data_IF_882578736615
#
_entry.id   IF_882578736615
#
_cell.length_a   1.000
_cell.length_b   1.000
_cell.length_c   1.000
_cell.angle_alpha   90.00
_cell.angle_beta   90.00
_cell.angle_gamma   90.00
#
_symmetry.space_group_name_H-M   'P 1'
#
loop_
_entity.id
_entity.type
_entity.pdbx_description
1 polymer ?
#
# COMPACT_ATOMS: atom_id res chain seq x y z
N UNK A 1 2.72 5.67 0.38
CA UNK A 1 1.89 7.04 0.66
C UNK A 1 0.36 6.36 0.52
N UNK A 2 -0.22 7.29 1.20
CA UNK A 2 -1.62 7.33 1.45
C UNK A 2 -2.10 8.36 1.34
N UNK A 3 -3.98 8.63 1.25
CA UNK A 3 -4.15 9.97 1.57
C UNK A 3 -4.31 10.28 2.73
N UNK A 4 -5.07 11.90 3.16
CA UNK A 4 -5.33 11.61 4.76
C UNK A 4 -6.36 11.30 5.44
N UNK A 5 -6.57 10.19 5.18
CA UNK A 5 -8.13 9.23 6.38
C UNK A 5 -7.13 8.83 7.31
N UNK A 6 -7.35 9.33 8.55
CA UNK A 6 -7.17 9.13 9.51
C UNK A 6 -7.12 7.42 10.12
N UNK A 7 -7.81 6.80 9.60
CA UNK A 7 -7.86 5.05 9.38
C UNK A 7 -6.81 4.47 9.39
N UNK A 8 -5.55 5.36 8.44
CA UNK A 8 -4.57 4.38 7.59
C UNK A 8 -3.41 4.29 8.89
N UNK A 9 -3.02 5.85 9.67
CA UNK A 9 -2.80 5.97 10.55
C UNK A 9 -2.31 4.57 11.80
N UNK A 10 -4.19 4.38 12.06
CA UNK A 10 -4.00 3.36 13.26
C UNK A 10 -3.52 1.95 12.66
N UNK A 11 -4.21 1.82 11.02
CA UNK A 11 -4.33 0.35 10.48
C UNK A 11 -2.70 0.29 10.16
N UNK A 12 -2.10 1.36 9.63
CA UNK A 12 -0.42 1.23 9.33
C UNK A 12 0.57 0.86 10.50
N UNK A 13 0.12 1.17 12.04
CA UNK A 13 0.83 1.33 13.34
C UNK A 13 0.18 -0.12 13.41
N UNK A 14 -1.09 -0.38 13.80
CA UNK A 14 -1.40 -1.95 14.32
C UNK A 14 -0.78 -3.06 13.19
N UNK A 15 -0.62 -3.03 12.56
CA UNK A 15 -0.38 -4.12 11.10
C UNK A 15 1.65 -4.26 11.21
N UNK A 16 2.41 -2.60 11.22
CA UNK A 16 3.78 -2.86 10.89
C UNK A 16 4.30 -2.08 11.79
N UNK A 17 3.71 -1.60 13.47
CA UNK A 17 4.17 -0.88 14.26
C UNK A 17 4.88 -1.38 15.33
N UNK A 18 6.68 -0.85 15.32
CA UNK A 18 7.12 -1.64 16.47
C UNK A 18 7.51 -0.78 18.35
N UNK A 19 7.49 -1.48 19.21
CA UNK A 19 8.05 -1.15 19.65
C UNK A 19 9.65 -0.36 19.66
N UNK A 20 9.68 1.13 19.94
CA UNK A 20 11.36 1.66 20.38
C UNK A 20 11.67 1.01 21.30
N UNK A 21 12.55 -0.10 21.43
CA UNK A 21 12.86 -1.09 22.30
C UNK A 21 14.76 -0.76 22.50
N UNK A 22 15.04 0.45 21.86
CA UNK A 22 16.75 0.90 22.24
C UNK A 22 16.85 0.91 24.11
N UNK A 23 17.99 0.12 23.78
CA UNK A 23 18.46 -0.49 25.49
C UNK A 23 19.08 0.69 25.71
N UNK A 24 18.40 0.89 26.96
CA UNK A 24 18.13 2.38 28.02
C UNK A 24 19.75 1.84 28.44
N UNK A 25 20.58 2.45 28.41
CA UNK A 25 22.06 2.72 28.61
C UNK A 25 22.29 3.65 30.09
N UNK A 26 21.15 4.50 30.59
CA UNK A 26 21.56 5.72 31.20
C UNK A 26 21.31 5.82 32.36
N UNK A 27 21.61 6.51 33.17
CA UNK A 27 21.22 6.77 34.87
C UNK A 27 20.29 8.01 34.92
N UNK A 28 19.44 7.51 35.06
CA UNK A 28 17.96 7.96 35.59
C UNK A 28 16.92 7.24 35.55
N UNK A 29 14.98 7.67 34.62
CA UNK A 29 14.59 7.25 34.36
C UNK A 29 14.37 6.51 33.31
N UNK A 30 14.22 5.22 32.57
CA UNK A 30 14.50 4.67 31.83
C UNK A 30 12.68 5.67 30.47
N UNK A 31 13.54 5.86 29.35
CA UNK A 31 12.20 6.59 28.28
C UNK A 31 11.05 5.73 28.42
N UNK A 32 10.24 6.41 28.12
CA UNK A 32 8.91 5.87 27.77
C UNK A 32 9.08 5.29 26.47
N UNK A 33 8.75 3.73 26.40
CA UNK A 33 8.61 3.32 24.56
C UNK A 33 7.70 4.01 24.01
N UNK A 34 8.09 4.17 23.06
CA UNK A 34 6.81 4.50 21.98
C UNK A 34 6.73 3.55 20.90
N UNK A 35 5.10 3.36 20.65
CA UNK A 35 4.77 2.40 19.44
C UNK A 35 4.82 3.32 18.75
N UNK A 36 5.41 3.29 17.60
CA UNK A 36 5.39 4.06 15.97
C UNK A 36 6.12 3.10 14.86
N UNK A 37 6.20 3.66 14.09
CA UNK A 37 6.60 3.32 12.83
C UNK A 37 7.91 2.39 12.59
N UNK A 38 8.27 1.46 12.07
CA UNK A 38 9.69 1.16 12.01
C UNK A 38 10.53 1.70 11.42
N UNK A 39 11.90 1.84 11.63
CA UNK A 39 13.07 2.68 11.16
C UNK A 39 13.16 2.29 9.84
N UNK A 40 12.65 1.13 9.25
CA UNK A 40 12.82 0.77 7.66
C UNK A 40 11.75 1.53 6.71
N UNK A 41 10.94 2.34 7.16
CA UNK A 41 9.14 2.17 6.74
C UNK A 41 9.65 3.79 6.11
N UNK A 42 9.67 4.23 5.04
CA UNK A 42 9.61 5.74 4.28
C UNK A 42 7.58 5.34 4.02
N UNK A 43 7.08 6.34 4.39
CA UNK A 43 5.83 7.00 4.96
C UNK A 43 5.18 7.95 4.71
N UNK A 44 4.69 8.27 3.39
CA UNK A 44 3.41 9.80 3.86
C UNK A 44 2.31 9.66 3.32
N UNK A 45 2.03 11.17 3.66
CA UNK A 45 -0.10 11.28 3.57
C UNK A 45 0.11 12.50 2.54
N UNK A 46 -0.56 12.49 1.45
CA UNK A 46 -0.92 13.37 0.82
C UNK A 46 -2.45 13.97 1.09
N UNK A 47 -2.78 15.11 1.94
CA UNK A 47 -4.05 15.44 2.29
C UNK A 47 -4.51 16.54 1.70
N UNK A 48 -5.42 15.99 0.92
CA UNK A 48 -6.06 17.39 0.41
C UNK A 48 -7.54 18.16 1.03
N UNK A 49 -7.26 19.36 1.54
CA UNK A 49 -8.36 20.31 1.49
C UNK A 49 -9.30 20.66 0.77
N UNK A 50 -10.63 20.73 0.46
CA UNK A 50 -11.18 20.91 -0.60
C UNK A 50 -12.84 21.84 0.41
N UNK A 51 -12.71 23.09 -0.22
CA UNK A 51 -14.53 23.34 -0.25
C UNK A 51 -15.31 23.54 -1.09
N UNK A 52 -15.82 22.30 -0.60
CA UNK A 52 -17.06 22.24 -1.39
C UNK A 52 -16.83 21.34 -2.43
N UNK A 53 -16.74 21.60 -4.22
CA UNK A 53 -16.04 20.97 -5.17
C UNK A 53 -14.96 20.93 -5.44
N UNK A 54 -14.52 22.43 -4.41
CA UNK A 54 -13.14 22.81 -5.17
C UNK A 54 -11.75 22.35 -4.47
N UNK A 55 -11.05 22.06 -4.94
CA UNK A 55 -9.62 21.56 -4.58
C UNK A 55 -9.09 23.38 -4.19
N UNK A 56 -9.25 23.07 -2.02
CA UNK A 56 -8.38 24.76 -2.18
C UNK A 56 -6.42 24.13 -1.79
N UNK A 57 -6.10 23.03 -1.33
CA UNK A 57 -4.96 22.81 -0.92
C UNK A 57 -4.30 21.38 -0.89
N UNK A 58 -3.04 21.20 -0.81
CA UNK A 58 -2.34 19.82 -1.38
C UNK A 58 -1.45 20.02 0.06
N UNK A 59 -1.66 18.95 0.82
CA UNK A 59 -0.38 19.15 1.77
C UNK A 59 0.67 17.38 1.60
N UNK A 60 1.54 17.83 2.05
CA UNK A 60 2.32 16.51 2.14
C UNK A 60 2.83 16.31 3.07
N UNK A 61 2.78 15.46 4.25
CA UNK A 61 2.92 14.88 5.55
C UNK A 61 3.93 13.72 5.50
N UNK A 62 4.89 14.15 5.77
CA UNK A 62 5.95 12.77 6.17
C UNK A 62 5.77 12.18 7.36
N UNK A 63 4.69 10.71 7.22
CA UNK A 63 4.76 10.21 8.47
C UNK A 63 5.92 9.30 9.27
N UNK A 64 6.68 9.09 8.63
CA UNK A 64 8.01 8.14 8.68
C UNK A 64 9.49 8.12 7.87
N UNK A 65 10.43 8.05 8.55
CA UNK A 65 11.27 7.77 7.53
C UNK A 65 11.34 9.24 6.43
N UNK A 66 12.42 8.98 5.21
CA UNK A 66 13.01 9.91 4.72
C UNK A 66 12.25 8.94 2.98
N UNK A 67 11.46 10.30 2.64
CA UNK A 67 10.67 10.36 1.16
C UNK A 67 11.61 11.32 0.03
N UNK A 68 11.99 10.52 -0.60
CA UNK A 68 12.87 11.32 -1.84
C UNK A 68 12.02 12.08 -2.54
N UNK A 69 12.75 12.90 -3.42
CA UNK A 69 11.64 14.37 -3.94
C UNK A 69 11.01 13.89 -5.24
N UNK A 70 9.63 13.93 -5.32
CA UNK A 70 8.99 13.81 -6.64
C UNK A 70 8.18 12.20 -6.18
N UNK A 71 8.42 11.74 -5.30
CA UNK A 71 7.57 10.61 -4.81
C UNK A 71 6.36 11.10 -4.20
N UNK A 72 6.29 11.99 -3.77
CA UNK A 72 5.01 12.81 -3.69
C UNK A 72 4.10 13.15 -4.80
N UNK A 73 3.04 12.17 -5.32
CA UNK A 73 2.10 12.48 -6.21
C UNK A 73 0.91 12.09 -5.67
N UNK A 74 -0.01 12.91 -6.27
CA UNK A 74 -1.46 13.11 -6.09
C UNK A 74 -2.64 12.04 -6.54
N UNK A 75 -1.47 12.06 -7.96
CA UNK A 75 -2.42 11.44 -9.17
C UNK A 75 -2.14 10.03 -8.67
N UNK A 76 -1.07 9.18 -8.17
CA UNK A 76 -0.48 7.79 -7.65
C UNK A 76 -2.04 7.46 -7.20
N UNK A 77 -2.04 7.84 -5.75
CA UNK A 77 -3.14 7.52 -4.83
C UNK A 77 -4.30 7.57 -5.02
N UNK A 78 -4.95 8.54 -6.11
CA UNK A 78 -6.25 8.37 -6.95
C UNK A 78 -6.36 7.44 -7.96
N UNK A 79 -5.29 7.38 -8.84
CA UNK A 79 -5.44 6.54 -9.77
C UNK A 79 -5.28 4.79 -8.99
N UNK A 80 -4.61 4.63 -7.65
CA UNK A 80 -5.18 3.53 -7.06
C UNK A 80 -6.45 3.29 -6.54
N UNK A 81 -6.76 4.11 -5.86
CA UNK A 81 -8.14 4.50 -5.46
C UNK A 81 -9.31 3.81 -6.47
N UNK A 82 -9.36 4.79 -7.68
CA UNK A 82 -10.02 4.52 -8.83
C UNK A 82 -9.66 3.12 -9.39
N UNK A 83 -8.57 2.59 -9.42
CA UNK A 83 -8.13 1.25 -9.89
C UNK A 83 -9.37 -0.15 -9.05
N UNK A 84 -8.60 0.50 -7.49
CA UNK A 84 -9.37 -0.32 -6.34
C UNK A 84 -11.10 -0.42 -7.06
N UNK A 85 -11.58 0.72 -7.31
CA UNK A 85 -12.72 0.57 -6.87
C UNK A 85 -13.19 -0.04 -8.39
N UNK A 86 -12.91 0.01 -9.69
CA UNK A 86 -13.06 -0.47 -10.43
C UNK A 86 -13.01 -1.95 -10.95
N UNK A 87 -12.34 -2.63 -10.08
CA UNK A 87 -11.45 -4.20 -10.03
C UNK A 87 -12.38 -4.01 -9.16
N UNK A 88 -12.64 -3.94 -8.10
CA UNK A 88 -14.04 -4.40 -6.96
C UNK A 88 -14.81 -4.24 -6.47
N UNK A 89 -15.97 -5.06 -7.13
CA UNK A 89 -17.51 -4.39 -7.13
C UNK A 89 -17.96 -3.73 -5.71
N UNK A 90 -17.27 -5.23 -4.76
CA UNK A 90 -17.44 -5.09 -3.17
C UNK A 90 -17.27 -3.91 -2.41
N UNK A 91 -16.42 -2.70 -3.05
CA UNK A 91 -16.21 -1.91 -2.44
C UNK A 91 -16.65 -0.66 -2.98
N UNK A 92 -17.55 -0.70 -4.00
CA UNK A 92 -18.85 0.10 -4.89
C UNK A 92 -19.49 0.41 -3.81
N UNK A 93 -19.91 1.83 -3.63
CA UNK A 93 -21.13 2.51 -2.70
C UNK A 93 -22.00 1.84 -2.75
N UNK A 94 -22.86 1.13 -4.02
CA UNK A 94 -23.74 0.60 -4.55
C UNK A 94 -23.67 -0.85 -5.41
N UNK A 95 -23.70 -1.66 -4.63
CA UNK A 95 -23.50 -2.91 -5.58
C UNK A 95 -24.11 -4.14 -4.90
N UNK A 96 -24.63 -5.35 -5.84
CA UNK A 96 -25.20 -6.34 -5.04
C UNK A 96 -24.26 -7.60 -5.21
N UNK A 97 -22.83 -7.14 -4.94
CA UNK A 97 -21.64 -8.29 -5.03
C UNK A 97 -21.32 -7.52 -3.43
N UNK A 98 -21.58 -7.84 -2.19
CA UNK A 98 -21.20 -7.51 -1.12
C UNK A 98 -20.36 -9.16 -0.30
N UNK A 99 -19.75 -8.81 0.37
CA UNK A 99 -19.06 -9.74 1.42
C UNK A 99 -20.05 -9.69 2.62
N UNK A 100 -20.61 -11.20 2.95
CA UNK A 100 -21.42 -11.14 4.03
C UNK A 100 -20.32 -11.53 5.36
N UNK A 101 -18.63 -11.79 5.19
CA UNK A 101 -18.16 -12.07 6.17
C UNK A 101 -16.94 -10.68 5.95
N UNK A 102 -16.64 -10.19 6.72
CA UNK A 102 -15.12 -9.51 6.73
C UNK A 102 -13.81 -10.32 6.27
N UNK A 103 -13.76 -11.41 6.24
CA UNK A 103 -12.77 -12.27 6.09
C UNK A 103 -13.13 -12.69 4.40
N UNK A 104 -14.36 -12.33 3.57
CA UNK A 104 -14.28 -12.81 2.36
C UNK A 104 -13.57 -11.24 1.75
N UNK A 105 -14.06 -10.31 2.30
CA UNK A 105 -13.45 -9.15 1.74
C UNK A 105 -12.17 -8.88 1.86
N UNK A 106 -11.30 -9.20 2.85
CA UNK A 106 -10.45 -9.68 3.34
C UNK A 106 -9.75 -10.11 2.11
N UNK A 107 -9.87 -11.71 1.34
CA UNK A 107 -9.63 -12.81 0.74
C UNK A 107 -10.03 -11.81 -0.52
N UNK A 108 -10.75 -11.17 -1.22
CA UNK A 108 -10.79 -10.64 -2.14
C UNK A 108 -10.16 -9.51 -2.39
N UNK A 109 -9.44 -8.57 -1.46
CA UNK A 109 -8.80 -7.48 -1.69
C UNK A 109 -7.04 -8.46 -1.86
N UNK A 110 -6.94 -9.68 -0.72
CA UNK A 110 -5.71 -10.10 -1.43
C UNK A 110 -5.40 -10.65 -2.23
N UNK A 111 -6.52 -11.32 -3.44
CA UNK A 111 -6.71 -12.01 -4.60
C UNK A 111 -6.64 -10.61 -5.28
N UNK A 112 -6.69 -9.33 -5.20
CA UNK A 112 -6.97 -8.16 -6.15
C UNK A 112 -4.99 -7.62 -5.62
N UNK A 113 -4.47 -7.28 -4.55
CA UNK A 113 -3.47 -7.39 -4.51
C UNK A 113 -2.12 -8.35 -5.55
N UNK A 114 -2.70 -9.12 -5.54
CA UNK A 114 -1.74 -9.99 -6.52
C UNK A 114 -1.96 -10.22 -7.80
N UNK A 115 -3.12 -10.20 -8.07
CA UNK A 115 -3.42 -9.86 -9.75
C UNK A 115 -3.10 -8.83 -9.78
N UNK A 116 -3.26 -7.61 -9.15
CA UNK A 116 -2.42 -6.19 -10.28
C UNK A 116 -0.79 -6.34 -9.75
N UNK A 117 -0.75 -6.80 -9.24
CA UNK A 117 0.99 -6.68 -8.61
C UNK A 117 1.90 -7.89 -9.82
N UNK A 118 1.33 -8.81 -9.87
CA UNK A 118 2.03 -10.03 -10.48
C UNK A 118 1.20 -10.56 -11.84
N UNK A 119 0.20 -10.14 -12.13
CA UNK A 119 -0.63 -10.85 -13.19
C UNK A 119 -0.62 -9.69 -14.39
N UNK A 120 -0.93 -8.14 -14.06
CA UNK A 120 -1.54 -6.88 -14.49
C UNK A 120 -0.37 -6.21 -14.71
N UNK A 121 0.37 -5.79 -16.52
CA UNK A 121 1.45 -4.99 -16.58
C UNK A 121 0.87 -3.59 -16.43
N UNK A 122 1.63 -2.78 -16.16
CA UNK A 122 1.54 -1.12 -16.26
C UNK A 122 1.98 -0.31 -17.28
N UNK A 123 1.49 0.36 -18.11
CA UNK A 123 1.61 0.88 -18.80
C UNK A 123 2.95 1.88 -18.48
N UNK A 124 2.77 2.53 -17.92
CA UNK A 124 3.83 3.51 -17.07
C UNK A 124 5.42 2.89 -16.46
N UNK A 125 4.87 1.67 -16.44
CA UNK A 125 6.34 0.67 -16.35
C UNK A 125 6.68 -0.06 -17.23
N UNK A 126 6.09 -0.22 -18.70
CA UNK A 126 5.79 -0.61 -19.98
C UNK A 126 6.91 0.01 -20.80
N UNK A 127 7.70 -0.23 -21.04
CA UNK A 127 8.68 0.68 -22.41
C UNK A 127 8.43 -0.04 -23.56
N UNK A 128 8.03 0.45 -25.02
CA UNK A 128 7.31 -0.36 -25.89
C UNK A 128 7.09 -1.49 -26.46
N UNK A 129 7.58 -2.72 -26.74
CA UNK A 129 6.90 -3.73 -26.60
C UNK A 129 6.76 -4.65 -24.73
N UNK A 130 7.85 -4.36 -24.16
CA UNK A 130 8.19 -4.78 -23.21
C UNK A 130 7.46 -4.31 -22.00
N UNK A 131 6.48 -5.92 -21.44
CA UNK A 131 5.14 -5.65 -20.45
C UNK A 131 6.08 -5.77 -18.95
N UNK A 132 5.90 -4.81 -17.92
CA UNK A 132 5.96 -4.93 -17.38
C UNK A 132 5.18 -4.11 -15.71
N UNK A 133 5.09 -5.66 -15.07
CA UNK A 133 4.26 -5.70 -13.99
C UNK A 133 5.31 -4.44 -12.48
N UNK A 134 4.38 -4.65 -11.29
CA UNK A 134 4.70 -4.12 -10.16
C UNK A 134 5.86 -4.84 -9.68
N UNK A 135 5.30 -6.05 -9.58
CA UNK A 135 6.28 -7.35 -9.24
C UNK A 135 7.98 -7.32 -9.86
N UNK A 136 7.67 -7.41 -11.29
CA UNK A 136 8.81 -6.89 -11.96
C UNK A 136 9.58 -6.05 -11.52
N UNK A 137 9.23 -4.66 -11.45
CA UNK A 137 9.81 -3.60 -11.32
C UNK A 137 10.41 -3.75 -9.68
N UNK A 138 10.06 -4.42 -8.68
CA UNK A 138 10.23 -4.77 -7.81
C UNK A 138 11.90 -5.76 -7.50
N UNK A 139 11.94 -6.92 -8.62
CA UNK A 139 12.72 -7.73 -8.66
C UNK A 139 11.87 -8.85 -8.52
N UNK A 140 10.76 -9.23 -7.42
CA UNK A 140 10.18 -10.54 -6.89
C UNK A 140 9.70 -11.57 -8.17
N UNK A 141 9.74 -10.78 -9.55
CA UNK A 141 9.68 -12.09 -10.53
C UNK A 141 9.98 -11.39 -11.62
N UNK A 142 10.81 -12.46 -12.52
CA UNK A 142 11.25 -11.59 -13.69
C UNK A 142 10.23 -11.75 -15.00
N UNK A 143 9.07 -12.67 -15.04
CA UNK A 143 7.68 -12.55 -15.81
C UNK A 143 6.66 -12.20 -15.30
N UNK A 144 5.66 -11.39 -16.19
CA UNK A 144 3.99 -11.75 -16.08
C UNK A 144 3.48 -12.84 -15.58
N UNK A 145 2.51 -13.12 -14.63
CA UNK A 145 2.04 -14.30 -14.29
C UNK A 145 0.71 -14.42 -14.75
N UNK A 146 0.31 -15.90 -15.08
CA UNK A 146 -0.90 -16.06 -15.80
C UNK A 146 -1.33 -16.06 -13.94
N UNK A 147 -2.71 -15.98 -14.35
CA UNK A 147 -3.80 -16.51 -13.18
C UNK A 147 -3.60 -17.41 -12.32
N UNK A 148 -3.77 -18.45 -13.68
CA UNK A 148 -3.48 -19.84 -13.08
C UNK A 148 -2.14 -20.09 -12.09
N UNK A 149 -0.90 -19.31 -12.91
CA UNK A 149 0.07 -19.41 -11.90
C UNK A 149 -0.20 -18.92 -10.25
N UNK A 150 -0.63 -18.25 -10.76
CA UNK A 150 -0.72 -16.94 -9.14
C UNK A 150 -1.63 -18.17 -8.30
N UNK A 151 -2.59 -18.54 -8.86
CA UNK A 151 -3.43 -19.70 -8.02
C UNK A 151 -2.47 -21.14 -7.56
N UNK A 152 -1.94 -21.05 -8.38
CA UNK A 152 -1.58 -22.80 -8.36
C UNK A 152 0.06 -22.69 -7.75
N UNK A 153 0.48 -21.41 -7.55
CA UNK A 153 1.79 -21.03 -6.37
C UNK A 153 1.64 -21.53 -5.51
N UNK A 154 2.77 -22.51 -5.57
CA UNK A 154 3.35 -23.20 -3.77
C UNK A 154 4.29 -22.33 -3.94
N UNK A 155 4.14 -21.88 -2.32
CA UNK A 155 5.42 -21.10 -1.71
C UNK A 155 6.16 -21.91 -1.41
N UNK A 156 7.76 -22.07 -2.36
CA UNK A 156 8.46 -23.11 -1.60
C UNK A 156 9.23 -21.90 -0.40
N UNK A 157 9.72 -22.81 0.84
CA UNK A 157 10.83 -21.75 2.00
C UNK A 157 11.90 -21.13 0.99
N UNK A 158 12.74 -22.11 0.36
CA UNK A 158 13.86 -21.88 -0.39
C UNK A 158 13.70 -21.72 -1.82
N UNK A 159 13.51 -20.34 -2.47
CA UNK A 159 14.61 -19.82 -3.90
C UNK A 159 15.59 -18.58 -3.10
N UNK A 160 16.35 -19.47 -3.78
CA UNK A 160 17.79 -18.32 -3.28
C UNK A 160 18.29 -17.21 -4.68
#
# INVERSE_FOLDING_TARGET
>A
MTDGYKVYTEAFLKRLGQWDRKPYRGHGRPPVWKYGYPDCLNYGQVVKTRQGKKLEKVEYKVMSGTIPEGWFNTSAVERMNLTIRNSMARLKRISQNFSKEIKDLEQCCDLFRAMYNFCRPHMSLSSGTIKVTPAMSLGLTDRVWSLRELMTFYYRKNIR
#
